data_IF_108862388315
#
_entry.id   IF_108862388315
#
_cell.length_a   1.000
_cell.length_b   1.000
_cell.length_c   1.000
_cell.angle_alpha   90.00
_cell.angle_beta   90.00
_cell.angle_gamma   90.00
#
_symmetry.space_group_name_H-M   'P 1'
#
loop_
_entity.id
_entity.type
_entity.pdbx_description
1 polymer ?
#
# COMPACT_ATOMS: atom_id res chain seq x y z
N UNK A 1 16.49 7.38 -7.69
CA UNK A 1 16.13 8.76 -7.09
C UNK A 1 14.66 8.36 -7.00
N UNK A 2 14.43 9.40 -5.26
CA UNK A 2 13.68 9.72 -5.08
C UNK A 2 12.56 10.05 -5.26
N UNK A 3 11.41 9.06 -5.70
CA UNK A 3 10.15 9.83 -6.09
C UNK A 3 9.39 10.22 -5.38
N UNK A 4 9.00 11.20 -5.88
CA UNK A 4 8.10 12.57 -4.87
C UNK A 4 6.58 12.02 -5.23
N UNK A 5 5.99 11.99 -3.38
CA UNK A 5 5.16 11.49 -3.43
C UNK A 5 4.23 12.48 -3.67
N UNK A 6 2.47 12.68 -3.75
CA UNK A 6 2.04 13.48 -4.63
C UNK A 6 0.94 13.38 -3.13
N UNK A 7 0.54 12.16 -2.73
CA UNK A 7 -0.73 11.97 -1.59
C UNK A 7 -0.34 10.88 -0.78
N UNK A 8 0.01 10.59 0.65
CA UNK A 8 -0.29 9.68 1.08
C UNK A 8 -1.58 9.00 1.35
N UNK A 9 -1.65 7.81 1.12
CA UNK A 9 -2.70 7.32 0.92
C UNK A 9 -3.56 6.51 2.80
N UNK A 10 -2.52 5.40 2.50
CA UNK A 10 -2.73 4.42 3.70
C UNK A 10 -1.48 4.08 4.83
N UNK A 11 -1.21 4.12 6.24
CA UNK A 11 -0.26 4.05 6.74
C UNK A 11 -0.62 2.84 7.29
N UNK A 12 -0.51 1.11 7.68
CA UNK A 12 -0.95 0.48 8.41
C UNK A 12 0.28 -0.13 8.66
N UNK A 13 0.52 -0.17 10.22
CA UNK A 13 1.13 -1.04 11.36
C UNK A 13 0.77 -2.33 11.52
N UNK A 14 1.45 -3.29 11.61
CA UNK A 14 1.85 -4.84 11.66
C UNK A 14 1.91 -5.44 13.48
N UNK A 15 2.41 -6.31 13.82
CA UNK A 15 3.43 -7.07 14.88
C UNK A 15 4.91 -6.65 13.83
N UNK A 16 5.43 -7.12 15.45
CA UNK A 16 7.14 -6.53 15.63
C UNK A 16 7.57 -6.03 14.59
N UNK A 17 6.75 -4.68 14.68
CA UNK A 17 7.23 -3.19 13.88
C UNK A 17 7.03 -3.18 12.29
N UNK A 18 6.22 -4.25 11.85
CA UNK A 18 6.13 -4.46 10.28
C UNK A 18 5.02 -3.26 9.96
N UNK A 19 5.49 -2.22 8.97
CA UNK A 19 4.44 -1.20 8.30
C UNK A 19 4.40 -1.53 6.82
N UNK A 20 3.39 -1.16 6.15
CA UNK A 20 2.75 -0.91 5.06
C UNK A 20 2.76 0.51 4.43
N UNK A 21 3.21 1.32 3.68
CA UNK A 21 2.79 2.66 3.83
C UNK A 21 2.47 2.63 1.87
N UNK A 22 1.33 3.17 1.46
CA UNK A 22 0.64 2.78 0.66
C UNK A 22 0.93 4.75 -0.14
N UNK A 23 0.99 4.89 -1.33
CA UNK A 23 1.01 6.38 -1.62
C UNK A 23 0.74 6.51 -3.17
N UNK A 24 0.46 7.68 -3.56
CA UNK A 24 0.27 7.78 -5.31
C UNK A 24 1.35 9.03 -5.16
N UNK A 25 2.25 8.65 -6.31
CA UNK A 25 3.16 9.16 -7.03
C UNK A 25 2.93 10.72 -7.77
N UNK A 26 3.62 11.54 -8.18
CA UNK A 26 3.47 13.23 -8.65
C UNK A 26 3.50 12.23 -10.34
N UNK A 27 3.68 11.59 -11.01
CA UNK A 27 3.39 10.74 -12.33
C UNK A 27 1.94 9.78 -11.86
N UNK A 28 1.14 9.79 -11.27
CA UNK A 28 0.34 8.74 -10.71
C UNK A 28 -0.13 7.62 -11.00
N UNK A 29 1.58 6.76 -10.95
CA UNK A 29 1.57 5.38 -10.13
C UNK A 29 1.46 5.37 -8.54
N UNK A 30 1.11 4.30 -7.93
CA UNK A 30 1.00 3.81 -6.62
C UNK A 30 2.58 3.09 -6.39
N UNK A 31 2.82 3.45 -5.14
CA UNK A 31 4.04 2.57 -4.23
C UNK A 31 3.29 1.99 -3.45
N UNK A 32 3.46 0.89 -3.09
CA UNK A 32 4.04 0.16 -1.41
C UNK A 32 5.32 0.00 -1.19
N UNK A 33 5.37 1.16 0.07
CA UNK A 33 6.47 0.47 1.09
C UNK A 33 5.90 -0.69 1.85
N UNK A 34 6.75 -1.48 2.05
CA UNK A 34 6.62 -2.51 3.40
C UNK A 34 8.27 -2.15 3.90
N UNK A 35 8.27 -2.30 5.12
CA UNK A 35 9.27 -2.13 5.80
C UNK A 35 9.01 -3.12 7.33
N UNK A 36 10.37 -3.48 7.76
CA UNK A 36 10.29 -5.12 8.75
C UNK A 36 11.71 -4.78 9.59
N UNK A 37 11.53 -4.03 10.66
CA UNK A 37 12.48 -3.48 11.16
C UNK A 37 13.63 -2.17 10.05
N UNK A 38 15.38 -2.81 9.96
CA UNK A 38 15.89 -1.89 8.81
C UNK A 38 15.64 -2.04 7.34
N UNK A 39 14.89 -3.13 7.75
CA UNK A 39 14.77 -3.89 5.71
C UNK A 39 13.60 -3.12 4.94
N UNK A 40 13.56 -2.21 4.04
CA UNK A 40 12.43 -1.70 3.30
C UNK A 40 12.44 -2.60 1.35
N UNK A 41 11.07 -2.63 1.65
CA UNK A 41 11.17 -2.72 -0.26
C UNK A 41 9.96 -2.12 -0.49
N UNK A 42 9.94 -1.60 -1.72
CA UNK A 42 9.28 -0.54 -2.44
C UNK A 42 8.48 -0.99 -3.79
N UNK A 43 7.25 -1.70 -3.67
CA UNK A 43 6.52 -1.86 -5.10
C UNK A 43 5.95 -0.79 -5.76
N UNK A 44 5.53 -0.83 -6.96
CA UNK A 44 4.97 -0.08 -7.66
C UNK A 44 4.21 -0.63 -8.86
N UNK A 45 2.60 0.17 -8.71
CA UNK A 45 1.65 -0.02 -10.01
C UNK A 45 1.21 0.52 -10.26
N UNK A 46 0.64 0.26 -11.30
CA UNK A 46 -0.43 1.59 -11.95
C UNK A 46 -1.29 1.77 -10.86
N UNK A 47 -2.01 1.00 -10.67
CA UNK A 47 -3.42 1.28 -9.71
C UNK A 47 -3.17 0.87 -8.48
N UNK A 48 -4.37 1.11 -7.87
CA UNK A 48 -4.34 0.32 -6.11
C UNK A 48 -4.76 -0.69 -6.26
N UNK A 49 -5.94 -1.49 -7.60
CA UNK A 49 -6.11 -2.69 -7.85
C UNK A 49 -4.72 -3.60 -8.27
N UNK A 50 -4.00 -3.28 -8.77
CA UNK A 50 -2.88 -4.23 -9.24
C UNK A 50 -1.94 -3.75 -8.28
N UNK A 51 -1.88 -3.09 -7.12
CA UNK A 51 -0.67 -3.26 -5.90
C UNK A 51 -1.44 -4.36 -5.05
N UNK A 52 -2.39 -4.22 -5.02
CA UNK A 52 -2.85 -5.33 -4.09
C UNK A 52 -3.05 -6.82 -4.13
N UNK A 53 -2.80 -6.85 -5.64
CA UNK A 53 -2.40 -8.06 -6.18
C UNK A 53 -0.78 -8.85 -5.88
N UNK A 54 -0.24 -7.02 -6.32
CA UNK A 54 1.39 -7.81 -6.46
C UNK A 54 2.14 -7.78 -4.74
N UNK A 55 0.98 -6.80 -3.81
CA UNK A 55 1.08 -7.32 -2.19
C UNK A 55 1.09 -8.66 -1.66
N UNK A 56 0.18 -9.69 -2.35
CA UNK A 56 -0.21 -10.88 -2.07
C UNK A 56 1.03 -11.57 -2.39
N UNK A 57 1.87 -11.79 -3.64
CA UNK A 57 3.10 -12.06 -3.50
C UNK A 57 4.34 -11.86 -2.95
N UNK A 58 4.70 -10.84 -1.96
CA UNK A 58 5.33 -10.20 -0.97
C UNK A 58 6.15 -10.64 -0.01
N UNK A 59 7.23 -11.38 0.28
CA UNK A 59 7.42 -12.21 1.30
C UNK A 59 7.82 -11.23 2.47
N UNK A 60 7.87 -10.23 2.04
CA UNK A 60 8.28 -9.10 3.69
C UNK A 60 6.73 -8.63 3.94
N UNK A 61 5.63 -8.89 3.44
CA UNK A 61 4.71 -8.75 4.17
C UNK A 61 4.06 -9.87 4.66
N UNK A 62 3.27 -9.68 5.98
CA UNK A 62 2.76 -10.92 6.68
C UNK A 62 1.27 -10.98 6.71
N UNK A 63 0.65 -12.46 7.04
CA UNK A 63 -1.09 -11.97 6.37
C UNK A 63 -1.47 -11.02 7.00
N UNK A 64 -1.65 -11.15 8.52
CA UNK A 64 -2.13 -9.69 9.14
C UNK A 64 -2.45 -8.26 8.52
N UNK A 65 -0.92 -8.21 8.33
CA UNK A 65 -0.56 -6.70 7.75
C UNK A 65 -1.11 -6.83 5.83
N UNK A 66 -1.32 -7.54 5.38
CA UNK A 66 -1.70 -7.97 4.18
C UNK A 66 -3.33 -8.05 4.47
N UNK A 67 -4.28 -8.64 5.15
CA UNK A 67 -5.24 -8.57 5.51
C UNK A 67 -5.94 -7.04 5.73
N UNK A 68 -5.19 -6.35 6.47
CA UNK A 68 -5.44 -4.81 7.02
C UNK A 68 -5.41 -4.06 5.86
N UNK A 69 -4.46 -4.19 4.84
CA UNK A 69 -3.88 -3.54 3.89
C UNK A 69 -4.79 -3.60 3.04
N UNK A 70 -5.83 -5.46 2.39
CA UNK A 70 -6.72 -5.14 2.01
C UNK A 70 -8.15 -4.55 2.13
N UNK A 71 -8.35 -4.42 3.14
CA UNK A 71 -9.73 -3.72 4.25
C UNK A 71 -9.76 -2.56 3.95
N UNK A 72 -8.44 -1.98 4.47
CA UNK A 72 -8.49 -0.16 3.88
C UNK A 72 -8.28 -0.06 2.27
N UNK A 73 -8.08 -0.93 1.45
CA UNK A 73 -8.04 -0.62 -0.28
C UNK A 73 -10.03 -1.08 -0.45
N UNK A 74 -10.29 -1.95 -0.07
CA UNK A 74 -11.93 -2.20 -0.45
C UNK A 74 -12.44 -0.95 0.17
N UNK A 75 -12.52 -0.67 2.05
CA UNK A 75 -12.68 0.90 2.26
C UNK A 75 -12.92 1.83 1.18
N UNK A 76 -11.48 2.12 0.46
CA UNK A 76 -11.63 3.29 -0.11
C UNK A 76 -12.21 3.11 -1.59
N UNK A 77 -12.67 1.96 -1.93
CA UNK A 77 -13.06 1.21 -3.01
C UNK A 77 -14.91 2.12 -2.82
N UNK A 78 -15.07 0.85 -1.87
CA UNK A 78 -16.85 1.56 -1.18
C UNK A 78 -17.00 3.40 -1.20
N UNK A 79 -15.91 3.94 -1.17
CA UNK A 79 -16.36 5.51 -0.61
C UNK A 79 -16.58 6.47 -1.88
N UNK A 80 -16.03 5.41 -3.16
CA UNK A 80 -16.35 6.08 -4.85
C UNK A 80 -17.44 6.16 -5.07
N UNK A 81 -18.08 5.42 -4.69
CA UNK A 81 -20.01 5.09 -5.24
C UNK A 81 -20.78 6.05 -4.38
N UNK A 82 -20.08 7.54 -3.73
CA UNK A 82 -21.19 7.79 -2.75
C UNK A 82 -22.08 9.08 -3.25
N UNK A 83 -21.49 9.20 -5.39
CA UNK A 83 -21.94 10.11 -6.03
C UNK A 83 -22.33 9.49 -7.49
N UNK A 84 -23.60 9.70 -7.38
CA UNK A 84 -24.38 9.82 -9.05
C UNK A 84 -25.43 10.63 -9.01
#
# INVERSE_FOLDING_TARGET
MTQTVRRALLHVYGEDGQQARLAILLDGRVRLRIQMGDVSHDIYASTLEEIGLLAAAEPLLCDELYDQLTWELELMALCGDRES
#
